data_IF_308351053185
#
_entry.id   IF_308351053185
#
_cell.length_a   1.000
_cell.length_b   1.000
_cell.length_c   1.000
_cell.angle_alpha   90.00
_cell.angle_beta   90.00
_cell.angle_gamma   90.00
#
_symmetry.space_group_name_H-M   'P 1'
#
loop_
_entity.id
_entity.type
_entity.pdbx_description
1 polymer ?
#
# COMPACT_ATOMS: atom_id res chain seq x y z
N UNK A 1 14.83 -20.56 -12.47
CA UNK A 1 14.98 -19.37 -13.60
C UNK A 1 13.95 -18.95 -14.61
N UNK A 2 12.62 -18.92 -14.45
CA UNK A 2 11.14 -18.75 -14.98
C UNK A 2 10.14 -18.68 -15.08
N UNK A 3 9.79 -17.95 -13.77
CA UNK A 3 8.31 -17.86 -13.60
C UNK A 3 7.78 -16.25 -13.12
N UNK A 4 8.22 -15.04 -13.45
CA UNK A 4 8.20 -13.85 -13.07
C UNK A 4 7.69 -12.80 -14.36
N UNK A 5 6.68 -13.89 -15.08
CA UNK A 5 5.69 -13.00 -16.28
C UNK A 5 4.52 -13.13 -16.63
N UNK A 6 3.61 -13.82 -15.40
CA UNK A 6 2.43 -14.10 -16.10
C UNK A 6 1.27 -13.57 -15.21
N UNK A 7 1.79 -12.58 -14.24
CA UNK A 7 0.62 -12.01 -14.03
C UNK A 7 0.06 -10.09 -14.56
N UNK A 8 0.72 -9.93 -15.03
CA UNK A 8 -0.01 -8.67 -16.08
C UNK A 8 -0.80 -8.61 -16.98
N UNK A 9 -1.57 -10.00 -17.37
CA UNK A 9 -2.51 -9.97 -18.38
C UNK A 9 -4.10 -10.38 -17.88
N UNK A 10 -3.97 -10.97 -16.66
CA UNK A 10 -5.35 -11.05 -16.08
C UNK A 10 -6.22 -10.08 -15.89
N UNK A 11 -5.52 -8.65 -15.13
CA UNK A 11 -6.32 -7.90 -15.00
C UNK A 11 -7.53 -6.81 -16.36
N UNK A 12 -7.19 -6.89 -17.01
CA UNK A 12 -7.83 -6.39 -18.16
C UNK A 12 -8.84 -7.12 -19.12
N UNK A 13 -9.33 -8.30 -18.76
CA UNK A 13 -10.16 -9.28 -19.90
C UNK A 13 -10.77 -9.45 -19.49
N UNK A 14 -11.54 -8.94 -18.58
CA UNK A 14 -13.39 -9.25 -17.95
C UNK A 14 -14.17 -8.19 -18.29
N UNK A 15 -13.40 -6.73 -18.77
CA UNK A 15 -14.33 -5.03 -19.12
C UNK A 15 -14.31 -5.28 -20.57
N UNK A 16 -14.65 -6.45 -21.23
CA UNK A 16 -14.56 -6.04 -22.83
C UNK A 16 -15.67 -6.77 -23.74
N UNK A 17 -17.14 -7.22 -22.57
CA UNK A 17 -17.55 -8.24 -23.20
C UNK A 17 -19.48 -7.43 -22.66
N UNK A 18 -19.71 -5.89 -23.27
CA UNK A 18 -20.94 -5.32 -23.56
C UNK A 18 -20.41 -4.04 -23.48
N UNK A 19 -20.35 -3.04 -24.56
CA UNK A 19 -20.24 -2.16 -24.59
C UNK A 19 -21.27 -1.05 -24.58
N UNK A 20 -22.56 -1.53 -24.73
CA UNK A 20 -23.31 -0.40 -24.74
C UNK A 20 -24.86 -0.12 -23.70
N UNK A 21 -24.51 -0.52 -22.18
CA UNK A 21 -25.16 -1.16 -20.94
C UNK A 21 -23.98 -0.49 -19.91
N UNK A 22 -23.00 -0.14 -20.05
CA UNK A 22 -21.92 0.63 -18.96
C UNK A 22 -21.72 1.84 -19.19
N UNK A 23 -21.81 2.73 -20.03
CA UNK A 23 -21.53 4.21 -19.85
C UNK A 23 -21.73 5.10 -18.90
N UNK A 24 -23.15 4.81 -18.39
CA UNK A 24 -23.69 6.28 -17.44
C UNK A 24 -23.26 6.07 -16.49
N UNK A 25 -22.70 4.84 -15.85
CA UNK A 25 -22.14 4.90 -14.03
C UNK A 25 -20.60 4.68 -14.23
N UNK A 26 -20.03 4.78 -14.99
CA UNK A 26 -18.74 4.06 -15.18
C UNK A 26 -17.76 5.20 -14.87
N UNK A 27 -16.52 5.38 -14.15
CA UNK A 27 -15.96 6.57 -14.21
C UNK A 27 -14.50 6.36 -14.11
N UNK A 28 -13.30 7.43 -14.12
CA UNK A 28 -12.06 6.83 -13.88
C UNK A 28 -11.59 8.00 -12.55
N UNK A 29 -11.17 7.57 -11.77
CA UNK A 29 -10.56 8.26 -10.63
C UNK A 29 -8.92 8.58 -10.80
N UNK A 30 -8.82 10.05 -10.33
CA UNK A 30 -6.99 10.11 -9.91
C UNK A 30 -6.95 10.50 -8.54
N UNK A 31 -6.31 10.03 -7.98
CA UNK A 31 -5.92 10.15 -6.22
C UNK A 31 -4.30 10.62 -6.29
N UNK A 32 -4.61 11.70 -5.38
CA UNK A 32 -3.15 12.44 -4.87
C UNK A 32 -3.35 12.02 -3.21
N UNK A 33 -2.08 11.63 -2.74
CA UNK A 33 -2.37 11.12 -1.19
C UNK A 33 -1.31 11.27 -0.58
N UNK A 34 -1.31 11.81 0.59
CA UNK A 34 -0.31 12.22 1.38
C UNK A 34 -0.36 10.89 2.73
N UNK A 35 0.99 9.57 1.73
CA UNK A 35 0.77 8.48 2.61
C UNK A 35 2.02 8.63 3.77
N UNK A 36 0.95 8.13 4.78
CA UNK A 36 2.30 7.92 5.88
C UNK A 36 2.37 6.21 6.13
N UNK A 37 3.27 5.80 5.68
CA UNK A 37 3.98 4.51 5.67
C UNK A 37 4.23 4.15 7.46
N UNK A 38 4.14 2.75 8.14
CA UNK A 38 4.42 2.57 8.99
C UNK A 38 4.98 1.35 9.19
N UNK A 39 5.89 1.10 9.68
CA UNK A 39 6.66 -0.37 10.43
C UNK A 39 6.39 -0.08 12.12
N UNK A 40 5.49 -1.84 12.15
CA UNK A 40 5.23 -2.35 13.28
C UNK A 40 5.79 -3.29 13.25
N UNK A 41 6.51 -3.53 15.08
CA UNK A 41 7.21 -4.91 15.07
C UNK A 41 7.94 -5.51 14.32
N UNK A 42 9.83 -4.57 14.41
CA UNK A 42 10.37 -4.44 13.37
C UNK A 42 11.20 -5.17 14.77
N UNK A 43 11.86 -5.89 13.89
CA UNK A 43 12.22 -7.63 14.47
C UNK A 43 13.91 -7.57 13.51
N UNK A 44 14.95 -8.17 14.66
CA UNK A 44 16.00 -8.29 13.60
C UNK A 44 15.99 -9.86 14.31
N UNK A 45 15.66 -10.71 13.32
CA UNK A 45 15.22 -12.24 13.55
C UNK A 45 16.61 -13.28 13.42
N UNK A 46 17.09 -14.11 14.03
CA UNK A 46 17.74 -15.16 13.68
C UNK A 46 17.26 -16.24 14.09
N UNK A 47 17.45 -17.83 13.37
CA UNK A 47 17.08 -19.35 14.37
C UNK A 47 17.25 -18.84 15.79
N UNK A 48 18.81 -18.37 16.15
CA UNK A 48 18.81 -17.80 17.24
C UNK A 48 18.74 -17.50 18.42
N UNK A 49 17.97 -16.03 17.93
CA UNK A 49 17.87 -14.81 18.40
C UNK A 49 16.88 -14.40 18.03
N UNK A 50 15.77 -14.42 18.61
CA UNK A 50 14.83 -12.99 18.49
C UNK A 50 14.77 -11.67 19.27
N UNK A 51 14.87 -10.41 18.69
CA UNK A 51 15.36 -9.21 19.28
C UNK A 51 14.13 -8.52 18.51
N UNK A 52 13.05 -7.91 19.54
CA UNK A 52 12.31 -7.12 18.67
C UNK A 52 13.22 -5.54 19.25
N UNK A 53 13.23 -5.10 17.85
CA UNK A 53 13.69 -3.72 18.04
C UNK A 53 12.43 -2.79 18.22
N UNK A 54 12.87 -1.70 19.30
CA UNK A 54 11.68 -0.76 19.59
C UNK A 54 11.96 0.60 18.56
N UNK A 55 11.28 1.04 17.91
CA UNK A 55 11.43 1.94 17.35
C UNK A 55 9.79 1.86 16.30
N UNK A 56 8.75 2.30 15.92
CA UNK A 56 8.27 2.29 15.17
C UNK A 56 8.67 4.04 14.15
N UNK A 57 9.39 3.48 13.08
CA UNK A 57 9.64 4.48 12.13
C UNK A 57 8.81 4.48 11.17
N UNK A 58 7.75 5.70 11.13
CA UNK A 58 7.02 6.26 9.96
C UNK A 58 7.52 7.49 8.54
N UNK A 59 7.33 6.60 7.38
CA UNK A 59 7.66 7.35 6.38
C UNK A 59 6.46 7.65 5.59
N UNK A 60 6.51 9.33 5.76
CA UNK A 60 5.64 10.28 5.03
C UNK A 60 5.93 11.07 3.47
N UNK A 61 5.38 10.66 2.43
CA UNK A 61 5.61 11.39 1.22
C UNK A 61 4.23 11.28 0.31
N UNK A 62 4.37 12.29 -0.58
CA UNK A 62 3.05 12.44 -1.55
C UNK A 62 3.26 10.78 -2.94
N UNK A 63 1.82 10.51 -2.66
CA UNK A 63 1.39 9.24 -3.52
C UNK A 63 0.68 9.64 -4.52
N UNK A 64 0.58 8.93 -5.53
CA UNK A 64 -0.83 8.49 -6.37
C UNK A 64 -1.42 7.24 -6.50
N UNK A 65 -2.33 7.43 -6.96
CA UNK A 65 -3.32 6.00 -7.43
C UNK A 65 -4.24 6.34 -8.83
N UNK A 66 -4.75 5.54 -9.20
CA UNK A 66 -5.30 5.71 -10.46
C UNK A 66 -6.37 4.78 -10.40
N UNK A 67 -8.08 4.59 -10.47
CA UNK A 67 -8.69 4.21 -10.37
C UNK A 67 -9.68 3.81 -11.22
N UNK A 68 -10.27 2.88 -11.99
CA UNK A 68 -11.26 2.60 -12.96
C UNK A 68 -12.70 1.94 -11.80
N UNK A 69 -13.78 2.71 -12.01
CA UNK A 69 -14.78 2.52 -11.06
C UNK A 69 -16.33 2.24 -11.78
N UNK A 70 -17.43 1.80 -10.79
CA UNK A 70 -18.45 1.72 -11.83
C UNK A 70 -19.30 2.39 -10.37
N UNK A 71 -20.81 3.13 -10.60
CA UNK A 71 -21.34 2.99 -9.51
C UNK A 71 -22.78 1.97 -9.69
N UNK A 72 -23.52 1.94 -8.89
CA UNK A 72 -25.06 1.08 -8.84
C UNK A 72 -25.75 1.96 -7.84
N UNK A 73 -27.19 1.60 -7.89
CA UNK A 73 -28.38 1.78 -7.06
C UNK A 73 -27.90 1.71 -5.90
N UNK A 74 -28.68 2.80 -5.06
CA UNK A 74 -28.71 2.79 -3.71
C UNK A 74 -27.29 3.52 -3.23
N UNK A 75 -26.59 4.31 -4.24
CA UNK A 75 -25.37 4.58 -3.66
C UNK A 75 -24.24 3.42 -3.47
N UNK A 76 -24.21 2.33 -3.98
CA UNK A 76 -23.01 1.68 -4.10
C UNK A 76 -22.28 1.63 -5.50
N UNK A 77 -21.53 1.87 -5.31
CA UNK A 77 -20.03 1.79 -6.05
C UNK A 77 -18.51 0.66 -5.73
N UNK A 78 -18.12 0.37 -6.78
CA UNK A 78 -17.11 -0.47 -6.93
C UNK A 78 -16.04 -0.02 -7.79
N UNK A 79 -14.47 -0.12 -7.83
CA UNK A 79 -13.62 -0.10 -8.29
C UNK A 79 -12.22 -0.77 -7.89
N UNK A 80 -11.05 -0.40 -9.16
CA UNK A 80 -10.09 -1.16 -8.92
C UNK A 80 -9.27 -0.24 -9.12
N UNK A 81 -8.46 -0.37 -8.03
CA UNK A 81 -7.39 0.93 -7.47
C UNK A 81 -6.06 0.39 -8.21
N UNK A 82 -4.81 1.34 -8.80
CA UNK A 82 -3.84 0.70 -8.88
C UNK A 82 -3.17 2.06 -7.92
N UNK A 83 -2.25 1.93 -6.87
CA UNK A 83 -1.25 2.84 -6.35
C UNK A 83 0.06 2.77 -6.44
N UNK A 84 0.76 3.86 -7.25
CA UNK A 84 1.73 3.65 -7.86
C UNK A 84 2.76 3.57 -6.59
N UNK A 85 3.99 3.01 -7.24
CA UNK A 85 5.02 2.37 -6.49
C UNK A 85 5.49 4.00 -5.60
N UNK A 86 5.49 3.39 -4.12
CA UNK A 86 6.31 4.25 -3.08
C UNK A 86 7.14 3.62 -2.57
N UNK A 87 8.56 4.72 -2.14
CA UNK A 87 9.57 4.30 -1.50
C UNK A 87 9.56 4.78 -0.16
N UNK A 88 10.05 3.74 0.88
CA UNK A 88 9.63 4.46 1.82
C UNK A 88 11.11 3.76 3.09
N UNK A 89 11.34 4.28 4.27
CA UNK A 89 12.73 4.19 4.57
C UNK A 89 12.32 4.51 6.18
N UNK A 90 12.82 3.01 6.77
CA UNK A 90 12.50 3.06 8.44
C UNK A 90 14.22 2.78 9.31
N UNK A 91 14.21 3.35 9.98
CA UNK A 91 15.36 3.25 10.92
C UNK A 91 15.32 2.98 12.28
N UNK A 92 15.47 2.00 12.56
CA UNK A 92 15.51 1.13 13.83
C UNK A 92 16.94 1.20 15.13
N UNK A 93 16.47 1.25 16.21
CA UNK A 93 18.03 1.52 16.92
C UNK A 93 17.92 0.04 17.68
N UNK A 94 19.07 -0.62 18.08
CA UNK A 94 18.93 -1.81 18.69
C UNK A 94 19.70 -1.40 20.07
N UNK A 95 19.02 -1.66 21.05
CA UNK A 95 19.54 -1.95 22.64
C UNK A 95 20.25 -2.83 23.09
N UNK A 96 21.56 -2.73 23.75
CA UNK A 96 22.02 -1.97 24.32
C UNK A 96 22.96 -0.75 23.00
N UNK A 97 22.94 -1.12 22.08
CA UNK A 97 23.67 -0.86 20.67
C UNK A 97 23.20 0.79 19.61
N UNK A 98 22.43 1.72 20.93
CA UNK A 98 21.39 2.78 20.12
C UNK A 98 21.99 3.59 19.07
N UNK A 99 23.59 3.23 19.26
CA UNK A 99 24.86 3.84 18.16
C UNK A 99 24.56 3.38 16.45
N UNK A 100 24.02 2.02 16.64
CA UNK A 100 24.07 0.90 15.61
C UNK A 100 22.38 1.61 15.10
N UNK A 101 22.39 2.08 13.91
CA UNK A 101 20.92 2.27 12.75
C UNK A 101 20.68 0.70 12.12
N UNK A 102 19.89 -0.13 12.45
CA UNK A 102 19.03 -0.71 11.01
C UNK A 102 18.54 0.13 10.12
N UNK A 103 18.54 0.23 9.32
CA UNK A 103 17.73 1.06 8.45
C UNK A 103 17.33 -0.23 7.10
N UNK A 104 16.03 -0.44 7.07
CA UNK A 104 15.08 -1.17 6.13
C UNK A 104 14.57 0.04 5.43
N UNK A 105 14.57 -0.30 3.72
CA UNK A 105 13.93 0.32 2.93
C UNK A 105 13.71 -0.54 2.14
N UNK A 106 12.08 0.24 1.99
CA UNK A 106 10.45 -0.86 1.60
C UNK A 106 10.30 0.05 0.24
N UNK A 107 9.79 -0.85 -0.85
CA UNK A 107 9.13 0.03 -2.31
C UNK A 107 7.72 -1.02 -2.23
N UNK A 108 6.85 -0.53 -2.25
CA UNK A 108 5.20 -0.72 -2.21
C UNK A 108 4.83 -0.03 -3.16
N UNK A 109 3.86 -1.41 -3.60
CA UNK A 109 2.79 -0.83 -4.81
C UNK A 109 1.76 -2.01 -4.50
N UNK A 110 0.26 -1.74 -4.57
CA UNK A 110 -1.09 -2.51 -4.65
C UNK A 110 -1.77 -2.12 -5.78
N UNK A 111 -2.61 -2.91 -6.05
CA UNK A 111 -3.58 -3.14 -6.72
C UNK A 111 -5.18 -4.11 -6.14
N UNK A 112 -5.97 -2.97 -5.61
CA UNK A 112 -6.83 -3.33 -4.63
C UNK A 112 -8.32 -3.03 -5.32
N UNK A 113 -8.88 -4.06 -4.58
CA UNK A 113 -10.77 -3.72 -5.03
C UNK A 113 -11.32 -3.13 -3.92
N UNK A 114 -12.07 -2.30 -3.92
CA UNK A 114 -12.68 -1.22 -3.22
C UNK A 114 -14.34 -0.87 -3.37
N UNK A 115 -14.93 -0.98 -2.50
CA UNK A 115 -16.40 -1.23 -2.35
C UNK A 115 -16.76 0.37 -1.50
N UNK A 116 -17.40 1.34 -2.20
CA UNK A 116 -18.26 2.08 -1.17
C UNK A 116 -19.59 2.14 -1.09
N UNK A 117 -19.94 2.86 0.32
CA UNK A 117 -21.05 3.29 0.46
C UNK A 117 -21.55 4.39 0.68
N UNK A 118 -21.75 5.45 -0.20
CA UNK A 118 -22.40 6.91 -0.46
C UNK A 118 -23.83 7.24 0.27
N UNK A 119 -23.76 8.32 0.62
CA UNK A 119 -24.86 8.68 1.60
C UNK A 119 -25.11 10.45 1.59
N UNK A 120 -26.02 10.73 0.65
CA UNK A 120 -26.35 12.01 -0.12
C UNK A 120 -26.33 13.42 1.43
N UNK A 121 -25.55 14.32 1.71
CA UNK A 121 -26.07 15.62 2.47
C UNK A 121 -27.45 16.43 2.10
N UNK A 122 -26.52 16.62 0.63
CA UNK A 122 -27.55 17.29 -0.27
C UNK A 122 -27.53 16.99 -1.99
N UNK A 123 -27.66 17.54 -2.69
CA UNK A 123 -28.09 17.45 -3.63
C UNK A 123 -26.38 17.02 -4.62
N UNK A 124 -25.39 17.82 -4.28
CA UNK A 124 -24.05 17.96 -4.81
C UNK A 124 -23.04 17.57 -3.64
N UNK A 125 -23.13 16.96 -2.50
CA UNK A 125 -22.31 16.84 -1.44
C UNK A 125 -22.89 14.90 -0.65
N UNK A 126 -21.79 14.56 -0.44
CA UNK A 126 -22.42 13.16 -0.19
C UNK A 126 -21.06 13.24 0.66
N UNK A 127 -21.03 11.97 2.02
CA UNK A 127 -19.77 11.47 2.44
C UNK A 127 -19.75 9.95 1.94
N UNK A 128 -18.91 9.04 2.17
CA UNK A 128 -19.22 7.88 1.74
C UNK A 128 -17.94 7.09 3.23
N UNK A 129 -18.24 5.67 3.03
CA UNK A 129 -17.71 4.95 4.32
C UNK A 129 -17.16 3.58 2.78
N UNK A 130 -15.52 3.45 3.02
CA UNK A 130 -15.16 2.02 1.94
C UNK A 130 -14.71 1.26 2.67
N UNK A 131 -14.59 0.07 2.04
CA UNK A 131 -13.73 -1.22 2.38
C UNK A 131 -13.08 -1.83 0.86
N UNK A 132 -11.91 -2.05 1.31
CA UNK A 132 -11.24 -2.56 0.04
C UNK A 132 -9.73 -4.02 0.38
N UNK A 133 -10.04 -5.14 -0.46
CA UNK A 133 -8.94 -6.30 -0.29
C UNK A 133 -8.50 -6.28 -1.69
N UNK A 134 -7.15 -6.61 -1.60
CA UNK A 134 -6.08 -6.54 -2.70
C UNK A 134 -4.92 -7.64 -2.79
N UNK A 135 -3.85 -6.75 -3.38
CA UNK A 135 -2.55 -7.70 -3.11
C UNK A 135 -1.80 -6.13 -3.30
N UNK A 136 -0.32 -6.35 -2.16
CA UNK A 136 0.41 -5.65 -2.22
C UNK A 136 1.61 -6.50 -2.73
N UNK A 137 2.35 -5.78 -3.46
CA UNK A 137 3.79 -6.29 -3.75
C UNK A 137 4.69 -5.23 -3.45
N UNK A 138 5.34 -5.87 -2.26
CA UNK A 138 6.13 -5.24 -1.35
C UNK A 138 8.05 -6.14 -1.39
N UNK A 139 8.53 -4.83 -1.64
CA UNK A 139 10.14 -5.15 -1.86
C UNK A 139 10.69 -4.68 -1.01
N UNK A 140 11.54 -5.52 0.00
CA UNK A 140 12.61 -5.18 1.14
C UNK A 140 13.78 -5.19 1.27
N UNK A 141 14.64 -4.22 1.57
CA UNK A 141 16.41 -4.84 1.88
C UNK A 141 16.68 -3.70 2.62
N UNK A 142 17.59 -3.51 3.09
CA UNK A 142 18.28 -3.30 4.59
C UNK A 142 19.55 -3.05 4.80
N UNK A 143 20.09 -2.53 5.89
CA UNK A 143 21.56 -3.17 6.29
C UNK A 143 21.70 -2.94 7.78
N UNK A 144 22.32 -3.04 8.75
CA UNK A 144 22.62 -3.29 9.94
C UNK A 144 24.08 -2.30 10.55
N UNK A 145 23.69 -1.37 10.80
CA UNK A 145 24.87 -0.09 11.38
C UNK A 145 25.97 0.31 10.52
N UNK A 146 26.03 -0.42 9.43
CA UNK A 146 26.93 -0.17 8.26
C UNK A 146 26.61 -0.20 7.10
N UNK A 147 26.31 0.22 5.96
CA UNK A 147 26.18 0.08 4.87
C UNK A 147 26.62 -1.22 4.01
N UNK A 148 28.19 -1.38 4.38
CA UNK A 148 27.95 -2.45 3.78
C UNK A 148 27.81 -4.14 4.21
N UNK A 149 27.13 -3.85 5.55
CA UNK A 149 26.05 -5.21 6.03
C UNK A 149 25.10 -5.03 5.57
N UNK A 150 24.34 -5.71 4.80
CA UNK A 150 23.44 -5.33 3.92
C UNK A 150 22.57 -6.97 4.31
N UNK A 151 21.31 -6.62 4.28
CA UNK A 151 20.42 -7.33 4.22
C UNK A 151 20.22 -7.54 2.67
N UNK A 152 19.91 -9.12 2.10
CA UNK A 152 19.22 -9.54 0.41
C UNK A 152 18.04 -8.95 0.33
N UNK A 153 17.79 -8.13 -0.70
CA UNK A 153 16.53 -7.70 -1.17
C UNK A 153 15.65 -8.96 -1.59
N UNK A 154 14.68 -9.05 -0.64
CA UNK A 154 13.46 -9.95 -0.84
C UNK A 154 11.93 -9.34 -1.55
N UNK A 155 11.10 -9.81 -2.46
CA UNK A 155 10.14 -9.39 -3.36
C UNK A 155 9.20 -10.34 -2.57
N UNK A 156 7.64 -9.71 -2.11
CA UNK A 156 6.70 -10.22 -1.67
C UNK A 156 5.65 -10.28 -2.10
N UNK A 157 4.10 -11.06 -2.38
CA UNK A 157 2.86 -10.48 -2.51
C UNK A 157 2.21 -10.72 -1.43
N UNK A 158 1.29 -9.64 -0.75
CA UNK A 158 1.05 -9.97 0.41
C UNK A 158 -0.86 -9.44 -0.02
N UNK A 159 -1.86 -10.52 0.65
CA UNK A 159 -3.47 -10.07 0.86
C UNK A 159 -3.09 -8.82 1.46
N UNK A 160 -3.48 -7.35 1.30
CA UNK A 160 -4.05 -6.12 1.51
C UNK A 160 -5.45 -6.05 1.59
N UNK A 161 -5.82 -5.02 3.11
CA UNK A 161 -7.23 -4.74 3.04
C UNK A 161 -6.84 -3.46 3.55
N UNK A 162 -8.02 -2.51 3.43
CA UNK A 162 -8.32 -1.22 3.87
C UNK A 162 -9.55 -0.98 4.30
N UNK A 163 -9.66 0.02 5.06
CA UNK A 163 -11.16 0.66 5.56
C UNK A 163 -10.29 2.19 5.24
N UNK A 164 -11.97 3.11 4.92
CA UNK A 164 -11.83 4.51 4.88
C UNK A 164 -13.12 5.31 4.79
N UNK A 165 -13.14 6.54 4.97
CA UNK A 165 -13.88 7.31 4.61
C UNK A 165 -13.53 8.63 4.19
N UNK A 166 -15.13 9.44 3.39
CA UNK A 166 -14.10 10.86 3.07
C UNK A 166 -15.70 11.57 2.51
N UNK A 167 -15.43 12.49 1.68
CA UNK A 167 -16.34 13.09 0.92
C UNK A 167 -16.33 13.63 -0.21
N UNK A 168 -17.48 13.40 -1.22
CA UNK A 168 -17.52 13.88 -2.53
C UNK A 168 -18.26 15.34 -2.42
N UNK A 169 -17.95 15.86 -3.74
CA UNK A 169 -18.67 17.06 -3.73
C UNK A 169 -19.16 17.12 -5.81
N UNK A 170 -20.24 16.75 -6.08
CA UNK A 170 -20.54 17.02 -7.44
C UNK A 170 -20.10 18.32 -7.84
N UNK A 171 -18.85 18.55 -8.99
CA UNK A 171 -18.86 20.27 -9.64
C UNK A 171 -19.43 20.38 -10.48
N UNK A 172 -19.47 19.20 -11.55
CA UNK A 172 -20.48 19.19 -12.28
C UNK A 172 -21.40 17.88 -12.60
N UNK A 173 -22.01 17.63 -13.60
CA UNK A 173 -23.02 16.30 -13.71
C UNK A 173 -21.40 15.45 -14.44
N UNK A 174 -20.15 15.28 -14.53
CA UNK A 174 -19.08 14.27 -14.98
C UNK A 174 -18.12 14.88 -14.20
N UNK A 175 -17.86 15.74 -13.42
CA UNK A 175 -16.68 16.06 -12.71
C UNK A 175 -16.98 15.88 -10.65
N UNK A 176 -16.33 15.11 -10.12
CA UNK A 176 -16.92 15.07 -8.84
C UNK A 176 -15.23 15.36 -7.88
N UNK A 177 -15.15 15.96 -7.33
CA UNK A 177 -14.09 16.03 -6.34
C UNK A 177 -14.23 15.32 -4.96
N UNK A 178 -13.38 14.94 -4.55
CA UNK A 178 -13.02 13.54 -3.02
C UNK A 178 -12.51 14.20 -2.68
N UNK A 179 -12.84 13.73 -1.35
CA UNK A 179 -10.73 14.04 0.19
C UNK A 179 -11.70 12.86 0.85
N UNK A 180 -10.79 12.11 1.18
CA UNK A 180 -10.56 11.07 2.34
C UNK A 180 -9.81 10.84 3.22
N UNK A 181 -9.84 9.98 3.92
CA UNK A 181 -8.77 9.14 4.49
C UNK A 181 -9.17 7.57 4.76
N UNK A 182 -7.94 7.44 4.40
CA UNK A 182 -8.00 5.93 4.29
C UNK A 182 -6.66 5.29 5.34
N UNK A 183 -6.74 4.17 6.05
CA UNK A 183 -5.83 2.90 6.41
C UNK A 183 -5.67 1.72 5.79
N UNK A 184 -4.55 1.14 5.38
CA UNK A 184 -4.00 0.06 4.85
C UNK A 184 -3.41 -0.66 5.74
N UNK A 185 -3.76 -2.25 5.56
CA UNK A 185 -2.67 -2.96 6.18
C UNK A 185 -2.23 -4.07 4.80
N UNK A 186 -0.56 -3.95 5.12
CA UNK A 186 -0.34 -4.82 4.35
C UNK A 186 0.72 -5.64 4.21
N UNK A 187 0.29 -6.06 5.71
CA UNK A 187 1.19 -7.59 5.85
C UNK A 187 2.10 -7.39 6.50
N UNK A 188 2.86 -8.42 6.72
CA UNK A 188 4.53 -9.02 7.39
C UNK A 188 5.11 -8.97 5.85
N UNK A 189 5.96 -7.91 6.44
CA UNK A 189 7.28 -8.17 5.10
C UNK A 189 8.55 -8.76 6.07
N UNK A 190 9.42 -9.13 5.31
CA UNK A 190 10.77 -9.05 5.75
C UNK A 190 11.69 -8.93 4.37
N UNK A 191 13.01 -8.52 4.62
CA UNK A 191 14.67 -8.46 4.09
C UNK A 191 14.70 -9.62 3.61
N UNK A 192 15.49 -10.02 2.51
CA UNK A 192 16.23 -11.33 2.45
C UNK A 192 17.35 -11.85 3.69
N UNK A 193 18.34 -12.82 3.81
CA UNK A 193 19.40 -12.83 4.62
C UNK A 193 20.33 -11.85 4.69
N UNK A 194 20.94 -11.52 5.45
CA UNK A 194 22.19 -11.43 5.47
C UNK A 194 23.30 -11.75 4.42
N UNK A 195 23.70 -10.46 4.36
CA UNK A 195 24.71 -11.18 2.95
C UNK A 195 26.54 -11.11 3.49
N UNK A 196 26.70 -10.35 4.97
CA UNK A 196 27.61 -10.41 5.65
C UNK A 196 27.46 -11.84 7.19
N UNK A 197 28.96 -12.26 7.37
CA UNK A 197 28.88 -12.90 8.19
C UNK A 197 28.49 -12.46 9.68
N UNK A 198 27.64 -12.86 10.75
CA UNK A 198 27.10 -12.44 12.02
C UNK A 198 28.32 -12.83 13.13
N UNK A 199 28.36 -12.36 14.50
CA UNK A 199 29.10 -12.58 15.25
C UNK A 199 29.75 -14.69 15.50
N UNK A 200 28.87 -15.11 14.90
CA UNK A 200 28.34 -16.56 14.98
C UNK A 200 29.20 -16.95 13.34
N UNK A 201 29.61 -16.32 12.45
CA UNK A 201 29.95 -16.63 11.20
C UNK A 201 28.70 -16.98 10.64
N UNK A 202 27.02 -16.74 10.95
CA UNK A 202 26.20 -17.22 9.86
C UNK A 202 25.69 -16.11 9.04
N UNK A 203 24.97 -16.74 8.39
CA UNK A 203 23.78 -15.97 7.16
C UNK A 203 22.74 -16.27 7.48
N UNK A 204 22.00 -15.72 8.47
CA UNK A 204 20.51 -16.37 8.86
C UNK A 204 19.56 -15.37 9.46
N UNK A 205 20.39 -13.57 9.65
CA UNK A 205 19.43 -12.88 9.59
C UNK A 205 18.46 -11.83 8.78
N UNK A 206 17.49 -11.35 9.48
CA UNK A 206 16.34 -10.81 8.45
C UNK A 206 15.70 -9.46 8.94
N UNK A 207 15.71 -8.78 8.68
CA UNK A 207 14.88 -7.70 9.32
C UNK A 207 13.26 -8.30 9.13
N UNK A 208 12.38 -7.70 9.67
CA UNK A 208 10.67 -8.39 9.62
C UNK A 208 10.16 -7.28 10.58
N UNK A 209 8.75 -6.92 9.85
CA UNK A 209 7.85 -6.16 10.37
C UNK A 209 6.47 -6.31 9.50
N UNK A 210 5.50 -5.38 10.55
CA UNK A 210 4.00 -4.91 9.90
C UNK A 210 4.24 -3.90 9.17
N UNK A 211 3.70 -3.98 7.70
CA UNK A 211 3.63 -2.96 6.98
C UNK A 211 2.14 -2.08 7.11
N UNK A 212 1.90 -0.96 7.14
CA UNK A 212 0.38 -0.16 7.41
C UNK A 212 1.17 1.19 6.49
N UNK A 213 -0.30 1.88 6.06
CA UNK A 213 -0.35 2.89 5.55
C UNK A 213 -1.35 3.70 5.83
N UNK A 214 -1.44 4.79 6.28
CA UNK A 214 -2.28 5.80 6.64
C UNK A 214 -2.34 6.88 5.77
N UNK A 215 -3.30 7.43 5.06
CA UNK A 215 -3.13 8.55 4.20
C UNK A 215 -4.48 9.17 3.51
N UNK A 216 -4.23 10.49 3.82
CA UNK A 216 -5.25 11.99 3.63
C UNK A 216 -5.33 11.88 1.98
N UNK A 217 -6.04 11.53 1.18
CA UNK A 217 -6.08 11.75 -0.28
C UNK A 217 -6.98 13.11 -0.44
N UNK A 218 -7.09 13.43 -1.84
CA UNK A 218 -7.62 14.38 -2.36
C UNK A 218 -7.83 13.61 -4.26
N UNK A 219 -9.35 13.87 -4.44
CA UNK A 219 -9.83 12.75 -5.89
C UNK A 219 -9.98 13.72 -7.01
N UNK A 220 -9.82 13.45 -7.92
CA UNK A 220 -10.91 13.65 -9.42
C UNK A 220 -11.68 12.85 -9.93
N UNK A 221 -12.67 12.30 -10.08
CA UNK A 221 -13.31 11.05 -10.49
C UNK A 221 -14.44 12.15 -12.31
N UNK A 222 -13.87 11.34 -12.63
CA UNK A 222 -14.66 11.83 -14.34
C UNK A 222 -15.71 10.73 -14.77
N UNK A 223 -16.58 10.93 -14.74
CA UNK A 223 -17.62 10.17 -15.50
C UNK A 223 -17.79 10.00 -16.31
N UNK A 224 -17.41 8.80 -17.54
CA UNK A 224 -17.43 8.29 -18.88
C UNK A 224 -18.51 8.40 -19.64
#
# INVERSE_FOLDING_TARGET
>A
MKAAFALHAIGLAILATSTQVLADDTYLALRLQNASQKLHDAELTSPRVDHRIKSPSNDRDLNGAIALGRGFDDGWRAEVEYTLRKNSQFDSHWSPFDANVNRMEVNSQRLMLNGFKDFALTDKLSWYLMAGAGVAHVQSEGYQGNPSRQFAKNGQNNFAWSLGLGMDYALTDKITLGSGYRYVDMGKIETGRNTFANRINARDEQLKGKLTDQSLFVEVRLSL
#
